data_IF_202842662171
#
_entry.id   IF_202842662171
#
_cell.length_a   1.000
_cell.length_b   1.000
_cell.length_c   1.000
_cell.angle_alpha   90.00
_cell.angle_beta   90.00
_cell.angle_gamma   90.00
#
_symmetry.space_group_name_H-M   'P 1'
#
loop_
_entity.id
_entity.type
_entity.pdbx_description
1 polymer ?
#
# COMPACT_ATOMS: atom_id res chain seq x y z
N UNK A 1 -3.72 6.01 -52.76
CA UNK A 1 -2.63 6.56 -51.83
C UNK A 1 -2.22 4.91 -51.11
N UNK A 2 -1.74 4.05 -51.93
CA UNK A 2 -1.44 3.23 -51.21
C UNK A 2 -0.14 2.74 -50.71
N UNK A 3 0.79 3.48 -51.44
CA UNK A 3 2.07 3.23 -51.77
C UNK A 3 2.98 3.93 -50.39
N UNK A 4 2.02 5.13 -49.91
CA UNK A 4 3.02 5.32 -48.17
C UNK A 4 2.81 4.77 -47.47
N UNK A 5 1.52 4.15 -47.02
CA UNK A 5 1.47 3.19 -45.99
C UNK A 5 1.61 2.24 -45.63
N UNK A 6 2.46 1.10 -47.07
CA UNK A 6 3.47 0.04 -47.05
C UNK A 6 4.99 0.71 -46.78
N UNK A 7 5.18 1.76 -47.31
CA UNK A 7 7.11 2.54 -46.86
C UNK A 7 6.94 2.95 -45.54
N UNK A 8 5.88 3.32 -45.06
CA UNK A 8 6.08 3.51 -43.40
C UNK A 8 6.11 2.26 -42.53
N UNK A 9 5.29 1.48 -42.97
CA UNK A 9 5.47 -0.35 -42.07
C UNK A 9 6.72 -0.94 -42.11
N UNK A 10 7.32 -1.22 -43.37
CA UNK A 10 9.12 -1.17 -44.12
C UNK A 10 9.73 -0.66 -43.09
N UNK A 11 9.27 0.83 -42.98
CA UNK A 11 10.53 1.55 -42.08
C UNK A 11 10.62 1.49 -40.96
N UNK A 12 9.45 1.34 -40.05
CA UNK A 12 9.28 0.74 -39.10
C UNK A 12 9.90 -0.92 -38.72
N UNK A 13 9.55 -1.52 -39.95
CA UNK A 13 10.13 -2.96 -39.34
C UNK A 13 12.04 -2.99 -39.51
N UNK A 14 12.41 -2.44 -40.17
CA UNK A 14 13.64 -2.31 -40.48
C UNK A 14 14.42 -1.31 -39.23
N UNK A 15 13.61 -0.26 -39.30
CA UNK A 15 14.69 0.68 -38.01
C UNK A 15 14.64 -0.21 -36.38
N UNK A 16 13.54 -1.14 -35.97
CA UNK A 16 13.06 -2.04 -35.58
C UNK A 16 14.36 -2.78 -34.83
N UNK A 17 14.46 -3.62 -36.40
CA UNK A 17 15.19 -4.45 -36.07
C UNK A 17 17.28 -3.92 -36.02
N UNK A 18 17.21 -2.84 -36.86
CA UNK A 18 18.24 -2.42 -36.59
C UNK A 18 18.98 -1.54 -35.73
N UNK A 19 18.00 -1.26 -34.31
CA UNK A 19 17.93 -0.67 -33.08
C UNK A 19 18.12 -2.11 -32.07
N UNK A 20 17.93 -3.00 -32.40
CA UNK A 20 18.04 -4.04 -31.46
C UNK A 20 19.83 -4.86 -31.99
N UNK A 21 19.43 -4.74 -33.00
CA UNK A 21 21.00 -5.36 -32.86
C UNK A 21 22.06 -4.50 -33.03
N UNK A 22 22.13 -2.94 -33.18
CA UNK A 22 23.28 -2.32 -33.21
C UNK A 22 23.34 -1.67 -31.66
N UNK A 23 22.28 -2.46 -30.57
CA UNK A 23 22.20 -1.67 -29.34
C UNK A 23 22.72 -3.14 -28.42
N UNK A 24 22.88 -4.19 -28.87
CA UNK A 24 23.17 -5.72 -28.49
C UNK A 24 21.90 -5.78 -27.37
N UNK A 25 21.08 -5.40 -27.76
CA UNK A 25 19.79 -5.80 -26.69
C UNK A 25 19.56 -6.99 -26.39
N UNK A 26 19.38 -7.17 -25.12
CA UNK A 26 19.35 -8.75 -24.94
C UNK A 26 18.14 -8.96 -23.92
N UNK A 27 17.31 -8.07 -23.50
CA UNK A 27 16.33 -7.84 -22.58
C UNK A 27 15.14 -8.76 -23.38
N UNK A 28 13.72 -9.04 -22.42
CA UNK A 28 12.59 -8.91 -23.00
C UNK A 28 12.11 -7.82 -23.73
N UNK A 29 11.69 -7.49 -24.91
CA UNK A 29 11.09 -6.15 -25.51
C UNK A 29 9.70 -6.75 -26.24
N UNK A 30 9.17 -5.47 -25.65
CA UNK A 30 7.67 -5.46 -25.78
C UNK A 30 7.05 -4.67 -27.31
N UNK A 31 6.65 -5.70 -28.26
CA UNK A 31 6.37 -4.40 -29.18
C UNK A 31 5.11 -4.64 -29.60
N UNK A 32 4.17 -3.25 -29.53
CA UNK A 32 3.01 -3.09 -29.43
C UNK A 32 3.02 -2.51 -30.96
N UNK A 33 1.78 -2.85 -31.77
CA UNK A 33 1.37 -1.76 -33.11
C UNK A 33 -0.58 -2.35 -33.25
N UNK A 34 -0.78 -1.92 -33.87
CA UNK A 34 -2.72 -1.53 -34.47
C UNK A 34 -2.32 -1.92 -35.64
N UNK A 35 -1.56 -2.01 -36.04
CA UNK A 35 -1.37 -3.11 -37.85
C UNK A 35 -0.69 -4.14 -37.82
N UNK A 36 -1.78 -5.30 -37.65
CA UNK A 36 -2.02 -6.29 -37.26
C UNK A 36 -1.93 -6.91 -38.33
N UNK A 37 -2.54 -6.79 -39.71
CA UNK A 37 -2.12 -7.59 -41.18
C UNK A 37 -0.62 -7.59 -41.57
N UNK A 38 0.23 -6.09 -41.26
CA UNK A 38 1.11 -6.29 -41.77
C UNK A 38 2.51 -7.00 -40.65
N UNK A 39 2.36 -7.07 -39.58
CA UNK A 39 3.01 -7.11 -38.47
C UNK A 39 3.08 -8.49 -37.69
N UNK A 40 1.62 -8.80 -37.94
CA UNK A 40 1.35 -10.32 -37.12
C UNK A 40 0.80 -11.79 -37.99
N UNK A 41 0.67 -12.64 -37.29
CA UNK A 41 -0.25 -13.50 -38.04
C UNK A 41 -1.22 -14.18 -36.52
N UNK A 42 -2.31 -13.97 -36.52
CA UNK A 42 -3.50 -15.44 -35.76
C UNK A 42 -3.38 -16.41 -35.95
N UNK A 43 -2.91 -17.22 -35.13
CA UNK A 43 -2.87 -19.02 -34.99
C UNK A 43 -3.96 -19.20 -33.89
N UNK A 44 -5.03 -19.52 -33.82
CA UNK A 44 -6.26 -20.11 -32.48
C UNK A 44 -5.95 -18.24 -31.64
N UNK A 45 -5.78 -18.35 -30.26
CA UNK A 45 -6.04 -17.34 -29.37
C UNK A 45 -4.53 -16.76 -29.44
N UNK A 46 -3.28 -17.27 -30.18
CA UNK A 46 -2.08 -16.99 -30.04
C UNK A 46 -1.85 -15.48 -31.05
N UNK A 47 -1.06 -14.71 -30.89
CA UNK A 47 -1.13 -13.59 -31.99
C UNK A 47 0.67 -13.77 -31.71
N UNK A 48 1.23 -14.18 -33.44
CA UNK A 48 2.80 -14.15 -33.79
C UNK A 48 2.86 -13.36 -34.57
N UNK A 49 4.65 -13.07 -34.65
CA UNK A 49 5.05 -12.13 -36.19
C UNK A 49 4.65 -12.83 -37.23
N UNK A 50 4.62 -11.69 -38.08
CA UNK A 50 4.65 -12.34 -39.70
C UNK A 50 5.90 -13.23 -39.75
N UNK A 51 5.68 -14.49 -40.94
CA UNK A 51 6.63 -14.99 -40.95
C UNK A 51 7.94 -14.50 -41.24
N UNK A 52 8.05 -13.18 -42.60
CA UNK A 52 8.86 -12.92 -42.48
C UNK A 52 9.94 -11.66 -41.68
N UNK A 53 9.19 -11.18 -40.28
CA UNK A 53 9.68 -10.49 -39.66
C UNK A 53 10.45 -11.64 -38.56
N UNK A 54 9.82 -12.69 -38.62
CA UNK A 54 9.88 -13.68 -37.51
C UNK A 54 11.39 -14.57 -38.49
N UNK A 55 11.59 -14.29 -39.53
CA UNK A 55 12.84 -14.72 -40.42
C UNK A 55 14.22 -14.00 -40.21
N UNK A 56 13.32 -12.28 -40.48
CA UNK A 56 14.56 -11.25 -40.37
C UNK A 56 15.32 -11.11 -39.13
N UNK A 57 14.33 -11.68 -37.92
CA UNK A 57 14.77 -10.98 -36.53
C UNK A 57 15.51 -12.01 -36.14
N UNK A 58 15.52 -13.62 -36.90
CA UNK A 58 16.96 -14.44 -36.51
C UNK A 58 18.04 -14.47 -37.73
N UNK A 59 17.94 -14.18 -38.80
CA UNK A 59 18.69 -13.81 -39.62
C UNK A 59 19.82 -12.51 -39.33
N UNK A 60 19.29 -11.56 -38.92
CA UNK A 60 20.18 -10.46 -38.17
C UNK A 60 20.23 -10.79 -36.49
N UNK A 61 20.18 -11.86 -36.36
CA UNK A 61 21.18 -12.25 -35.00
C UNK A 61 20.35 -11.52 -33.92
N UNK A 62 19.07 -11.05 -33.80
CA UNK A 62 18.40 -10.52 -32.76
C UNK A 62 18.46 -10.90 -31.50
N UNK A 63 19.18 -11.46 -30.56
CA UNK A 63 19.47 -11.65 -29.33
C UNK A 63 18.34 -11.18 -28.63
N UNK A 64 17.69 -9.74 -28.45
CA UNK A 64 16.56 -9.95 -27.49
C UNK A 64 15.16 -11.14 -27.61
N UNK A 65 14.10 -10.96 -26.69
CA UNK A 65 13.08 -11.78 -26.58
C UNK A 65 11.37 -10.60 -27.17
N UNK A 66 11.36 -10.77 -27.99
CA UNK A 66 10.59 -9.58 -28.63
C UNK A 66 8.98 -10.42 -28.47
N UNK A 67 8.22 -9.71 -27.99
CA UNK A 67 6.90 -10.47 -27.36
C UNK A 67 5.76 -9.40 -28.37
N UNK A 68 5.11 -9.67 -29.15
CA UNK A 68 3.99 -9.29 -29.63
C UNK A 68 2.82 -8.50 -28.89
N UNK A 69 2.49 -7.68 -29.19
CA UNK A 69 0.86 -7.33 -28.35
C UNK A 69 0.06 -6.32 -30.04
N UNK A 70 -1.10 -6.65 -29.28
CA UNK A 70 -2.09 -5.81 -30.66
C UNK A 70 -2.79 -5.02 -30.69
N UNK A 71 -2.72 -4.89 -29.14
CA UNK A 71 -3.36 -3.33 -28.67
C UNK A 71 -2.22 -3.30 -26.98
N UNK A 72 -2.50 -1.45 -26.81
CA UNK A 72 -1.87 -1.29 -25.34
C UNK A 72 -2.58 -1.77 -24.48
N UNK A 73 -3.89 -1.97 -24.81
CA UNK A 73 -5.10 -2.71 -23.70
C UNK A 73 -4.65 -4.15 -23.46
N UNK A 74 -4.07 -4.83 -24.38
CA UNK A 74 -3.32 -6.13 -24.28
C UNK A 74 -2.86 -6.33 -23.20
N UNK A 75 -1.46 -5.68 -23.68
CA UNK A 75 -0.54 -5.22 -23.17
C UNK A 75 -0.70 -4.69 -21.40
N UNK A 76 -1.74 -4.09 -21.42
CA UNK A 76 -1.67 -3.85 -19.84
C UNK A 76 -2.76 -5.04 -19.25
N UNK A 77 -3.52 -5.66 -19.81
CA UNK A 77 -4.40 -6.71 -18.84
C UNK A 77 -3.09 -7.98 -18.81
N UNK A 78 -2.05 -8.39 -19.44
CA UNK A 78 -1.43 -9.80 -19.48
C UNK A 78 -0.19 -9.31 -18.62
N UNK A 79 0.63 -7.78 -18.50
CA UNK A 79 1.15 -7.55 -18.03
C UNK A 79 1.73 -6.35 -17.17
N UNK A 80 0.40 -5.59 -16.97
CA UNK A 80 0.26 -5.00 -16.02
C UNK A 80 -0.60 -5.41 -14.77
N UNK A 81 0.02 -5.01 -13.04
CA UNK A 81 -0.84 -5.95 -12.31
C UNK A 81 -1.91 -4.74 -11.93
N UNK A 82 -3.10 -5.11 -12.24
CA UNK A 82 -4.47 -3.93 -12.21
C UNK A 82 -4.92 -4.29 -11.11
N UNK A 83 -4.10 -4.42 -10.05
CA UNK A 83 -4.48 -4.57 -8.59
C UNK A 83 -3.58 -3.40 -7.64
N UNK A 84 -2.81 -3.83 -8.67
CA UNK A 84 -1.03 -2.23 -8.04
C UNK A 84 -1.69 -1.80 -8.56
N UNK A 85 -2.50 -1.24 -9.82
CA UNK A 85 -2.43 0.41 -10.43
C UNK A 85 -4.14 0.47 -10.11
N UNK A 86 -4.75 0.11 -9.27
CA UNK A 86 -6.04 0.24 -8.90
C UNK A 86 -6.80 1.68 -8.27
N UNK A 87 -5.22 2.44 -7.34
CA UNK A 87 -5.82 3.84 -7.43
C UNK A 87 -4.41 4.86 -7.65
N UNK A 88 -5.35 6.19 -8.15
CA UNK A 88 -4.34 7.08 -8.53
C UNK A 88 -3.61 7.79 -7.16
N UNK A 89 -2.89 6.95 -6.60
CA UNK A 89 -1.97 7.05 -5.42
C UNK A 89 -1.96 8.80 -5.02
N UNK A 90 -1.53 9.84 -5.86
CA UNK A 90 -1.18 10.86 -5.95
C UNK A 90 -2.54 11.82 -4.73
N UNK A 91 -3.77 11.04 -5.62
CA UNK A 91 -4.75 11.82 -5.43
C UNK A 91 -5.43 11.27 -3.87
N UNK A 92 -5.30 9.75 -3.44
CA UNK A 92 -6.09 8.86 -2.78
C UNK A 92 -5.00 8.97 -1.38
N UNK A 93 -3.95 9.58 -1.26
CA UNK A 93 -3.18 9.30 -0.32
C UNK A 93 -3.70 10.61 0.69
N UNK A 94 -4.13 11.83 -0.08
CA UNK A 94 -4.60 13.47 0.76
C UNK A 94 -5.98 12.70 1.51
N UNK A 95 -7.07 12.00 0.94
CA UNK A 95 -7.99 11.56 1.21
C UNK A 95 -8.00 10.51 2.36
N UNK A 96 -6.86 9.92 2.47
CA UNK A 96 -6.97 8.71 3.63
C UNK A 96 -6.45 9.11 4.34
N UNK A 97 -5.92 10.79 4.57
CA UNK A 97 -5.21 10.62 6.09
C UNK A 97 -5.92 11.19 6.93
N UNK A 98 -7.29 12.17 6.88
CA UNK A 98 -8.08 12.24 7.45
C UNK A 98 -8.88 11.08 8.35
N UNK A 99 -9.31 10.17 7.11
CA UNK A 99 -9.73 8.79 8.25
C UNK A 99 -9.07 7.76 8.93
N UNK A 100 -8.03 7.93 8.33
CA UNK A 100 -6.68 7.20 9.23
C UNK A 100 -6.59 7.52 10.25
N UNK A 101 -6.43 8.52 10.68
CA UNK A 101 -5.84 9.08 11.77
C UNK A 101 -7.32 9.11 12.53
N UNK A 102 -8.34 9.48 12.57
CA UNK A 102 -9.20 9.29 13.20
C UNK A 102 -10.02 7.74 13.84
N UNK A 103 -9.65 7.02 12.94
CA UNK A 103 -10.02 5.61 12.86
C UNK A 103 -8.85 5.29 14.36
N UNK A 104 -7.47 5.38 13.61
CA UNK A 104 -6.30 4.96 14.77
C UNK A 104 -6.62 5.52 16.21
N UNK A 105 -7.38 6.53 16.00
CA UNK A 105 -7.60 7.03 17.24
C UNK A 105 -8.51 7.04 18.16
N UNK A 106 -9.66 6.31 17.60
CA UNK A 106 -10.61 5.78 17.94
C UNK A 106 -10.10 4.35 18.57
N UNK A 107 -9.48 3.40 17.55
CA UNK A 107 -8.77 1.69 17.74
C UNK A 107 -7.99 2.44 19.36
N UNK A 108 -7.75 2.81 19.17
CA UNK A 108 -6.35 3.75 20.49
C UNK A 108 -7.18 4.14 21.94
N UNK A 109 -8.18 4.59 21.43
CA UNK A 109 -8.90 4.84 22.54
C UNK A 109 -10.06 3.36 23.17
N UNK A 110 -10.37 2.62 22.29
CA UNK A 110 -10.84 1.52 22.78
C UNK A 110 -9.91 0.27 23.08
N UNK A 111 -8.99 0.29 23.65
CA UNK A 111 -8.03 -0.79 23.54
C UNK A 111 -8.52 -1.14 25.26
N UNK A 112 -8.53 -2.21 25.22
CA UNK A 112 -8.57 -3.36 26.69
C UNK A 112 -7.33 -3.38 27.47
N UNK A 113 -7.75 -4.08 28.88
CA UNK A 113 -6.65 -3.69 29.79
C UNK A 113 -5.27 -5.16 28.58
N UNK A 114 -6.04 -5.73 28.32
CA UNK A 114 -5.00 -7.02 27.32
C UNK A 114 -4.62 -6.50 26.07
N UNK A 115 -5.05 -5.72 25.47
CA UNK A 115 -4.54 -4.66 24.43
C UNK A 115 -3.01 -3.74 25.24
N UNK A 116 -3.48 -2.72 26.04
CA UNK A 116 -2.62 -2.49 26.53
C UNK A 116 -1.27 -3.01 27.14
N UNK A 117 -1.39 -3.73 27.79
CA UNK A 117 -0.72 -4.89 28.34
C UNK A 117 0.49 -5.40 27.49
N UNK A 118 -0.46 -5.93 26.40
CA UNK A 118 0.84 -6.33 24.84
C UNK A 118 1.29 -5.47 24.66
N UNK A 119 0.93 -4.11 23.90
CA UNK A 119 1.43 -2.96 22.89
C UNK A 119 2.07 -2.02 24.00
N UNK A 120 2.26 -2.02 25.56
CA UNK A 120 2.99 -1.42 26.14
C UNK A 120 4.53 -2.39 26.64
N UNK A 121 4.46 -3.56 26.51
CA UNK A 121 4.75 -4.75 26.56
C UNK A 121 5.32 -5.08 28.47
N UNK A 122 3.76 -4.50 28.88
CA UNK A 122 4.07 -4.43 30.10
C UNK A 122 2.61 -5.20 30.61
N UNK A 123 2.93 -6.72 31.26
CA UNK A 123 2.07 -7.23 32.02
C UNK A 123 0.97 -6.74 33.33
N UNK A 124 1.20 -5.49 33.45
CA UNK A 124 0.92 -5.00 34.79
C UNK A 124 -0.84 -4.50 34.28
N UNK A 125 -1.20 -4.26 33.56
CA UNK A 125 -2.42 -4.26 33.16
C UNK A 125 -3.23 -5.30 33.08
N UNK A 126 -2.55 -6.16 32.78
CA UNK A 126 -3.32 -7.69 32.59
C UNK A 126 -3.41 -8.16 34.16
N UNK A 127 -2.86 -7.91 35.71
CA UNK A 127 -2.28 -8.93 36.01
C UNK A 127 -2.05 -7.90 37.45
N UNK A 128 -2.06 -6.78 37.88
CA UNK A 128 -2.40 -5.96 39.01
C UNK A 128 -3.16 -4.60 38.31
N UNK A 129 -3.05 -4.51 37.52
CA UNK A 129 -3.65 -3.14 38.03
C UNK A 129 -5.26 -3.70 37.74
N UNK A 130 -5.88 -3.68 38.60
CA UNK A 130 -7.65 -4.00 38.64
C UNK A 130 -8.63 -3.93 37.91
N UNK A 131 -8.50 -2.54 37.01
CA UNK A 131 -9.64 -1.46 36.55
C UNK A 131 -8.90 -0.22 36.00
N UNK A 132 -8.85 -0.20 34.69
CA UNK A 132 -8.94 1.03 34.08
C UNK A 132 -10.00 1.71 34.14
N UNK A 133 -10.20 3.02 34.64
CA UNK A 133 -11.38 3.52 35.10
C UNK A 133 -11.61 4.76 33.83
N UNK A 134 -10.15 5.36 32.95
CA UNK A 134 -10.50 5.79 31.43
C UNK A 134 -9.18 5.56 30.68
N UNK A 135 -9.60 5.69 29.75
CA UNK A 135 -8.13 5.51 28.76
C UNK A 135 -8.46 6.40 27.65
N UNK A 136 -7.82 7.47 27.31
CA UNK A 136 -7.83 9.01 26.67
C UNK A 136 -5.84 8.87 25.17
N UNK A 137 -6.75 9.23 23.97
CA UNK A 137 -5.50 9.24 23.43
C UNK A 137 -5.50 10.70 22.77
N UNK A 138 -4.44 10.68 22.34
CA UNK A 138 -4.59 12.47 22.00
C UNK A 138 -3.22 12.83 20.88
N UNK A 139 -3.50 12.98 19.93
CA UNK A 139 -2.23 12.64 18.56
C UNK A 139 -1.88 14.30 18.50
N UNK A 140 -0.73 14.40 19.14
CA UNK A 140 -0.20 16.01 18.55
C UNK A 140 0.44 16.78 17.04
N UNK A 141 0.86 15.85 16.15
CA UNK A 141 1.74 15.38 15.19
C UNK A 141 1.05 14.53 14.30
N UNK A 142 0.48 14.80 12.93
CA UNK A 142 -0.43 13.31 12.51
C UNK A 142 1.35 12.53 11.79
N UNK A 143 0.20 12.03 11.27
CA UNK A 143 1.16 10.65 10.18
C UNK A 143 2.37 10.89 9.20
N UNK A 144 3.39 9.85 9.45
CA UNK A 144 4.47 10.09 8.67
C UNK A 144 4.76 8.78 8.29
N UNK A 145 5.04 8.23 7.30
CA UNK A 145 5.85 7.41 6.44
C UNK A 145 4.92 6.21 5.89
N UNK A 146 3.83 7.21 5.50
CA UNK A 146 2.76 6.88 4.55
C UNK A 146 2.73 5.77 3.60
N UNK A 147 2.64 4.70 3.37
CA UNK A 147 2.63 3.77 2.10
C UNK A 147 1.83 2.60 1.66
N UNK A 148 0.87 2.68 0.66
CA UNK A 148 0.26 2.01 -0.09
C UNK A 148 0.83 0.89 -0.32
N UNK A 149 0.55 -0.34 0.64
CA UNK A 149 1.56 -1.72 0.63
C UNK A 149 0.76 -2.75 -0.37
N UNK A 150 -0.21 -2.29 -0.74
CA UNK A 150 -1.12 -3.30 -1.69
C UNK A 150 -2.56 -2.87 -2.16
N UNK A 151 -3.33 -3.16 -2.99
CA UNK A 151 -4.61 -2.58 -3.69
C UNK A 151 -5.33 -3.78 -3.90
N UNK A 152 -6.62 -3.70 -4.30
CA UNK A 152 -7.47 -5.30 -4.66
C UNK A 152 -8.91 -4.41 -5.59
N UNK A 153 -9.08 -4.85 -6.73
CA UNK A 153 -10.00 -4.15 -6.68
C UNK A 153 -11.33 -5.02 -6.16
N UNK A 154 -12.38 -4.68 -5.86
CA UNK A 154 -13.44 -5.37 -5.34
C UNK A 154 -15.11 -5.39 -6.22
N UNK A 155 -14.99 -4.86 -7.58
CA UNK A 155 -15.84 -4.43 -8.38
C UNK A 155 -16.53 -3.15 -7.74
N UNK A 156 -17.82 -2.29 -8.34
CA UNK A 156 -18.71 -1.44 -8.39
C UNK A 156 -17.90 -0.27 -7.90
N UNK A 157 -16.52 -0.18 -7.87
CA UNK A 157 -15.85 1.46 -7.69
C UNK A 157 -14.50 0.91 -6.23
N UNK A 158 -15.44 -0.24 -5.60
CA UNK A 158 -14.57 -0.29 -4.31
C UNK A 158 -13.08 -0.85 -4.29
N UNK A 159 -12.87 -0.76 -3.77
CA UNK A 159 -10.54 -1.09 -4.15
C UNK A 159 -10.28 -1.26 -2.24
N UNK A 160 -10.10 -2.64 -1.97
CA UNK A 160 -9.16 -2.88 -1.08
C UNK A 160 -8.23 -2.37 -1.01
N UNK A 161 -7.35 -1.81 -0.06
CA UNK A 161 -6.25 -1.08 0.18
C UNK A 161 -6.03 -1.36 1.61
N UNK A 162 -4.85 -2.14 1.22
CA UNK A 162 -3.83 -2.29 2.64
C UNK A 162 -2.62 -0.69 2.88
N UNK A 163 -2.59 -0.31 4.14
CA UNK A 163 -1.91 0.57 4.15
C UNK A 163 -1.10 0.43 5.37
N UNK A 164 0.23 1.29 5.43
CA UNK A 164 1.52 1.34 6.17
C UNK A 164 1.83 2.60 6.59
N UNK A 165 1.67 3.03 8.10
CA UNK A 165 2.34 4.40 8.15
C UNK A 165 2.32 4.15 10.24
N UNK A 166 2.93 5.50 10.27
CA UNK A 166 3.16 5.79 12.30
C UNK A 166 2.21 7.10 12.44
N UNK A 167 1.64 7.55 13.66
CA UNK A 167 1.51 8.77 13.95
C UNK A 167 2.71 9.08 14.92
N UNK A 168 3.25 10.49 14.83
CA UNK A 168 4.37 11.02 15.36
C UNK A 168 4.50 11.20 16.91
N UNK A 169 3.61 11.62 17.03
CA UNK A 169 3.19 11.96 18.17
C UNK A 169 2.05 11.45 19.64
N UNK A 170 1.92 11.10 19.76
CA UNK A 170 0.84 10.42 20.85
C UNK A 170 0.57 9.91 22.29
N UNK A 171 -0.15 11.01 22.47
CA UNK A 171 0.31 10.93 24.11
C UNK A 171 -1.15 10.25 24.46
N UNK A 172 -0.88 8.76 25.68
CA UNK A 172 -1.90 7.81 26.08
C UNK A 172 -1.85 8.42 27.41
N UNK A 173 -3.14 8.57 28.02
CA UNK A 173 -3.23 8.95 29.53
C UNK A 173 -4.03 7.82 29.88
N UNK A 174 -4.05 7.38 30.96
CA UNK A 174 -4.65 6.17 31.43
C UNK A 174 -5.26 6.31 33.25
N UNK A 175 -6.61 6.39 33.30
CA UNK A 175 -6.40 6.60 34.64
C UNK A 175 -7.16 5.04 35.41
N UNK A 176 -6.27 5.17 36.59
CA UNK A 176 -6.67 3.84 37.49
C UNK A 176 -7.26 4.45 39.00
N UNK A 177 -7.26 3.24 39.61
CA UNK A 177 -7.62 3.90 41.24
C UNK A 177 -6.03 4.30 42.15
N UNK A 178 -5.96 5.04 42.67
CA UNK A 178 -4.61 5.60 43.07
C UNK A 178 -4.16 4.53 44.16
N UNK A 179 -4.94 3.02 44.88
CA UNK A 179 -4.48 2.08 45.53
C UNK A 179 -3.40 1.17 44.16
N UNK A 180 -4.30 1.30 42.90
CA UNK A 180 -3.14 0.01 42.14
C UNK A 180 -1.66 0.67 41.59
N UNK A 181 -1.71 2.26 42.04
CA UNK A 181 -1.03 2.85 41.38
C UNK A 181 0.36 2.69 42.55
N UNK A 182 0.03 2.96 43.80
CA UNK A 182 0.50 2.88 45.24
C UNK A 182 1.32 1.31 44.97
N UNK A 183 0.33 0.36 44.54
CA UNK A 183 1.17 -1.10 44.48
C UNK A 183 2.05 -1.24 43.66
N UNK A 184 1.59 -0.84 42.63
CA UNK A 184 2.69 -0.58 41.71
C UNK A 184 3.79 0.22 40.99
N UNK A 185 3.71 1.06 41.64
CA UNK A 185 4.42 2.25 41.50
C UNK A 185 5.93 2.06 40.61
N UNK A 186 7.22 1.33 41.09
CA UNK A 186 8.10 0.78 40.78
C UNK A 186 8.05 0.52 38.91
N UNK A 187 7.42 -0.12 39.04
CA UNK A 187 6.62 -0.45 37.62
C UNK A 187 6.00 0.71 36.45
N UNK A 188 5.08 1.06 37.10
CA UNK A 188 4.25 2.25 36.17
C UNK A 188 5.53 3.79 36.40
N UNK A 189 6.27 3.86 37.13
CA UNK A 189 6.90 5.02 37.12
C UNK A 189 8.11 4.88 36.06
N UNK A 190 8.42 3.39 35.48
CA UNK A 190 9.13 3.66 34.60
C UNK A 190 8.46 3.71 33.23
N UNK A 191 7.30 3.27 33.06
CA UNK A 191 6.44 3.58 31.62
C UNK A 191 5.96 4.60 31.35
N UNK A 192 5.93 5.72 32.55
CA UNK A 192 4.70 6.87 32.38
C UNK A 192 5.60 7.84 32.92
N UNK A 193 5.72 9.05 32.23
CA UNK A 193 6.86 9.94 32.30
C UNK A 193 6.26 10.93 33.49
N UNK A 194 4.86 11.26 33.48
CA UNK A 194 3.76 12.06 34.11
C UNK A 194 2.64 11.36 34.71
N UNK A 195 2.65 11.34 36.17
CA UNK A 195 2.19 10.53 37.30
C UNK A 195 1.14 11.79 38.19
N UNK A 196 -0.19 11.97 38.19
CA UNK A 196 -1.02 12.82 38.77
C UNK A 196 -1.88 12.27 39.46
N UNK A 197 -1.76 12.65 40.40
CA UNK A 197 -2.95 12.16 41.72
C UNK A 197 -3.89 12.53 42.41
N UNK A 198 -5.03 12.73 42.46
CA UNK A 198 -6.24 13.33 42.39
C UNK A 198 -7.02 12.33 43.03
N UNK A 199 -7.50 13.26 44.00
CA UNK A 199 -9.51 12.52 44.36
C UNK A 199 -9.56 11.08 44.58
N UNK A 200 -8.34 9.75 45.08
CA UNK A 200 -8.21 9.05 44.58
C UNK A 200 -7.88 8.18 43.69
N UNK A 201 -7.71 8.99 42.84
CA UNK A 201 -7.54 8.58 40.93
C UNK A 201 -6.08 8.63 40.76
N UNK A 202 -5.15 8.16 40.15
CA UNK A 202 -4.27 8.50 39.28
C UNK A 202 -3.84 7.91 37.88
N UNK A 203 -4.04 9.55 37.08
CA UNK A 203 -3.50 9.66 35.90
C UNK A 203 -2.33 9.19 35.60
N UNK A 204 -2.24 8.35 34.68
CA UNK A 204 -0.34 8.38 33.80
C UNK A 204 -0.46 9.01 32.58
N UNK A 205 0.30 9.21 32.32
CA UNK A 205 0.75 9.87 31.11
C UNK A 205 1.98 9.18 30.38
N UNK A 206 2.30 8.55 29.57
CA UNK A 206 3.39 8.46 28.49
C UNK A 206 2.93 8.62 26.82
N UNK A 207 4.18 9.07 26.34
CA UNK A 207 4.04 9.78 24.86
C UNK A 207 4.51 8.15 23.84
N UNK A 208 3.81 8.25 22.86
CA UNK A 208 4.30 6.87 22.29
C UNK A 208 4.39 7.22 20.34
N UNK A 209 5.21 6.57 19.89
CA UNK A 209 4.63 6.62 18.39
C UNK A 209 4.39 5.14 18.16
N UNK A 210 3.45 4.92 17.52
CA UNK A 210 2.50 3.87 16.77
C UNK A 210 2.74 3.77 15.45
N UNK A 211 3.23 2.36 15.15
CA UNK A 211 3.38 1.63 13.73
C UNK A 211 2.27 0.91 13.55
N UNK A 212 1.29 1.32 11.93
CA UNK A 212 0.01 0.84 11.83
C UNK A 212 0.41 -0.25 10.61
N UNK A 213 -0.16 -1.19 10.49
CA UNK A 213 -0.78 -1.51 9.31
C UNK A 213 -2.24 -2.06 9.44
N UNK A 214 -2.61 -1.44 8.60
CA UNK A 214 -4.13 -1.73 8.65
C UNK A 214 -4.58 -1.95 7.03
N UNK A 215 -6.03 -2.67 6.91
CA UNK A 215 -6.47 -2.42 5.89
C UNK A 215 -7.92 -1.49 5.97
N UNK A 216 -8.56 -0.83 4.76
CA UNK A 216 -10.12 -0.63 4.74
C UNK A 216 -10.60 -0.56 3.10
N UNK A 217 -11.16 -0.28 2.86
CA UNK A 217 -12.16 -0.08 1.33
C UNK A 217 -12.16 1.39 1.06
N UNK A 218 -11.64 1.82 -0.15
CA UNK A 218 -11.83 2.84 -0.64
C UNK A 218 -12.78 2.79 -2.12
N UNK A 219 -13.80 3.81 -1.98
CA UNK A 219 -14.58 3.64 -2.96
C UNK A 219 -14.47 5.03 -4.15
N UNK A 220 -13.65 4.49 -5.49
CA UNK A 220 -13.03 5.42 -6.05
C UNK A 220 -14.45 6.51 -6.94
N UNK A 221 -15.55 6.54 -6.56
CA UNK A 221 -16.47 7.27 -7.36
C UNK A 221 -16.79 8.50 -6.50
N UNK A 222 -17.33 8.05 -5.03
CA UNK A 222 -17.75 9.10 -4.55
C UNK A 222 -16.68 9.26 -3.13
N UNK A 223 -15.61 9.04 -3.27
CA UNK A 223 -14.46 8.92 -2.67
C UNK A 223 -14.91 8.81 -1.01
N UNK A 224 -15.98 7.93 -0.70
CA UNK A 224 -15.96 6.94 0.58
C UNK A 224 -14.80 6.13 1.15
N UNK A 225 -14.59 6.51 2.70
CA UNK A 225 -13.41 5.24 3.37
C UNK A 225 -14.29 4.70 4.37
N UNK A 226 -14.59 3.22 4.24
CA UNK A 226 -14.88 2.59 5.12
C UNK A 226 -14.29 0.61 6.00
N UNK A 227 -14.57 0.63 6.81
CA UNK A 227 -14.28 -0.45 6.99
C UNK A 227 -13.11 -0.85 7.13
N UNK A 228 -12.79 0.06 8.51
CA UNK A 228 -10.65 0.04 8.81
C UNK A 228 -10.90 -0.92 9.87
N UNK A 229 -9.71 -1.43 9.52
CA UNK A 229 -9.19 -2.98 10.36
C UNK A 229 -7.74 -2.81 10.42
N UNK A 230 -7.50 -2.84 11.99
CA UNK A 230 -6.08 -2.76 12.42
C UNK A 230 -5.41 -4.49 12.17
N UNK A 231 -4.47 -4.58 11.57
CA UNK A 231 -4.01 -6.33 10.86
C UNK A 231 -2.39 -5.92 11.99
N UNK A 232 -2.33 -5.35 12.29
CA UNK A 232 -0.66 -4.63 12.90
C UNK A 232 -0.30 -3.74 13.47
N UNK A 233 -0.24 -3.58 15.06
CA UNK A 233 0.09 -2.35 15.59
C UNK A 233 1.45 -2.68 16.23
N UNK A 234 2.46 -2.07 16.19
CA UNK A 234 3.82 -1.93 17.08
C UNK A 234 3.81 -0.47 17.42
N UNK A 235 4.01 -0.24 18.89
CA UNK A 235 4.61 0.67 19.71
C UNK A 235 5.77 0.55 20.18
N UNK A 236 6.40 2.42 19.55
CA UNK A 236 7.95 2.80 20.37
C UNK A 236 7.47 3.59 21.68
N UNK A 237 8.29 3.34 21.79
CA UNK A 237 8.25 4.08 23.82
C UNK A 237 9.93 5.15 23.28
#
# INVERSE_FOLDING_TARGET
MEGEKGYRDTLIWLSFIDYLVNRDVNEDVVFITQNKSDFFKKKNDSVYFHPDLAADLKEKGVKAKVVPFTSLFDFINSRVDRDKHAIDHYKSEEVFEDFIESSSISFLNEMSNFGLANYLENSIFENKVRNILALRVEMLEGLEDSEVISTRSLGGGDIYVSYSYNLRRVFIEIDIQEIDYAMNKYELDKIFYDIEISSGVATLECLIRPYFEVSFIYNDKDEELKNFEVANLRIRR
#
